data_IF_651181649860
#
_entry.id   IF_651181649860
#
_cell.length_a   1.000
_cell.length_b   1.000
_cell.length_c   1.000
_cell.angle_alpha   90.00
_cell.angle_beta   90.00
_cell.angle_gamma   90.00
#
_symmetry.space_group_name_H-M   'P 1'
#
loop_
_entity.id
_entity.type
_entity.pdbx_description
1 polymer ?
#
# COMPACT_ATOMS: atom_id res chain seq x y z
N UNK A 1 -8.78 13.52 -17.21
CA UNK A 1 -10.16 13.70 -16.27
C UNK A 1 -10.13 12.49 -15.27
N UNK A 2 -10.67 12.70 -14.24
CA UNK A 2 -10.39 11.62 -13.02
C UNK A 2 -11.25 10.86 -13.31
N UNK A 3 -11.90 9.32 -13.07
CA UNK A 3 -12.57 8.21 -13.63
C UNK A 3 -13.82 8.54 -12.76
N UNK A 4 -14.07 9.25 -11.56
CA UNK A 4 -14.91 9.04 -10.68
C UNK A 4 -16.02 10.31 -11.13
N UNK A 5 -15.11 11.43 -12.37
CA UNK A 5 -15.86 12.36 -12.32
C UNK A 5 -16.64 12.16 -13.47
N UNK A 6 -16.57 10.92 -14.28
CA UNK A 6 -16.95 10.38 -15.94
C UNK A 6 -17.86 9.79 -15.05
N UNK A 7 -17.41 8.72 -13.62
CA UNK A 7 -18.85 8.31 -13.09
C UNK A 7 -19.68 9.25 -12.80
N UNK A 8 -19.48 10.10 -12.27
CA UNK A 8 -20.50 10.93 -11.75
C UNK A 8 -21.42 11.85 -13.34
N UNK A 9 -20.81 11.74 -14.24
CA UNK A 9 -21.62 12.82 -15.17
C UNK A 9 -22.46 11.33 -15.53
N UNK A 10 -21.82 9.91 -16.08
CA UNK A 10 -22.57 8.81 -16.39
C UNK A 10 -23.84 8.76 -15.67
N UNK A 11 -23.65 8.88 -14.55
CA UNK A 11 -24.92 8.41 -13.37
C UNK A 11 -25.86 10.17 -13.08
N UNK A 12 -25.40 10.94 -13.63
CA UNK A 12 -26.07 12.32 -13.62
C UNK A 12 -27.17 12.31 -14.89
N UNK A 13 -26.28 12.06 -15.77
CA UNK A 13 -26.81 11.92 -17.76
C UNK A 13 -27.83 10.70 -17.43
N UNK A 14 -27.42 9.41 -17.01
CA UNK A 14 -28.77 8.71 -16.75
C UNK A 14 -29.97 8.65 -16.52
N UNK A 15 -29.92 9.04 -14.86
CA UNK A 15 -30.67 9.72 -14.09
C UNK A 15 -32.05 11.07 -14.82
N UNK A 16 -31.14 11.68 -15.54
CA UNK A 16 -32.25 12.82 -16.60
C UNK A 16 -32.87 11.94 -17.54
N UNK A 17 -31.98 11.07 -18.07
CA UNK A 17 -32.80 10.15 -19.21
C UNK A 17 -33.99 9.04 -18.34
N UNK A 18 -34.00 8.77 -17.13
CA UNK A 18 -35.40 7.83 -16.74
C UNK A 18 -36.52 8.62 -16.41
N UNK A 19 -37.73 7.21 -17.01
CA UNK A 19 -38.84 8.26 -16.75
C UNK A 19 -39.50 9.32 -15.87
N UNK A 20 -38.42 8.62 -14.70
CA UNK A 20 -39.35 8.89 -13.17
C UNK A 20 -38.77 9.85 -12.63
N UNK A 21 -38.22 11.16 -13.50
CA UNK A 21 -37.85 12.03 -13.15
C UNK A 21 -36.67 11.87 -11.73
N UNK A 22 -35.24 10.57 -11.99
CA UNK A 22 -34.65 10.56 -10.57
C UNK A 22 -33.71 11.61 -10.14
N UNK A 23 -33.58 12.41 -11.47
CA UNK A 23 -32.73 13.61 -11.06
C UNK A 23 -32.63 14.49 -9.56
N UNK A 24 -34.22 14.47 -9.43
CA UNK A 24 -34.58 15.51 -8.51
C UNK A 24 -34.70 14.59 -6.86
N UNK A 25 -34.46 13.31 -7.08
CA UNK A 25 -35.15 12.72 -5.86
C UNK A 25 -34.09 12.02 -5.13
N UNK A 26 -33.35 11.67 -4.04
CA UNK A 26 -32.66 10.83 -2.91
C UNK A 26 -32.14 9.59 -3.68
N UNK A 27 -30.93 8.89 -4.20
CA UNK A 27 -31.07 7.89 -3.87
C UNK A 27 -31.42 6.66 -3.67
N UNK A 28 -31.49 7.05 -2.41
CA UNK A 28 -32.43 6.36 -0.89
C UNK A 28 -34.07 6.27 -0.77
N UNK A 29 -34.09 6.62 -2.17
CA UNK A 29 -35.72 6.73 -2.19
C UNK A 29 -36.19 6.10 -3.55
N UNK A 30 -35.13 5.79 -3.91
CA UNK A 30 -35.16 5.07 -5.31
C UNK A 30 -35.48 3.11 -4.98
N UNK A 31 -36.51 2.90 -5.61
CA UNK A 31 -36.52 1.40 -5.75
C UNK A 31 -36.39 0.88 -6.85
N UNK A 32 -35.96 -0.73 -6.27
CA UNK A 32 -35.21 -1.38 -7.90
C UNK A 32 -35.54 -1.22 -9.18
N UNK A 33 -36.88 -0.85 -9.60
CA UNK A 33 -36.97 -0.77 -10.67
C UNK A 33 -36.62 1.05 -11.40
N UNK A 34 -36.05 1.51 -10.46
CA UNK A 34 -35.78 2.60 -10.96
C UNK A 34 -34.21 2.32 -11.36
N UNK A 35 -33.49 1.44 -10.28
CA UNK A 35 -32.19 1.25 -10.66
C UNK A 35 -31.93 0.26 -11.83
N UNK A 36 -32.77 -1.16 -12.32
CA UNK A 36 -33.09 -1.57 -12.93
C UNK A 36 -33.20 -0.45 -14.53
N UNK A 37 -33.99 0.61 -14.23
CA UNK A 37 -34.18 1.90 -15.71
C UNK A 37 -33.01 2.39 -16.13
N UNK A 38 -31.98 2.56 -14.94
CA UNK A 38 -30.68 3.48 -14.82
C UNK A 38 -29.89 2.76 -15.48
N UNK A 39 -30.09 1.19 -15.10
CA UNK A 39 -28.49 0.55 -15.36
C UNK A 39 -28.79 -0.25 -16.86
N UNK A 40 -30.32 -0.02 -17.46
CA UNK A 40 -30.04 -0.28 -19.00
C UNK A 40 -30.00 1.20 -19.86
N UNK A 41 -29.74 2.28 -19.06
CA UNK A 41 -29.61 3.36 -20.04
C UNK A 41 -28.04 3.26 -19.98
N UNK A 42 -27.37 3.16 -18.76
CA UNK A 42 -26.15 3.41 -18.35
C UNK A 42 -24.99 2.17 -19.09
N UNK A 43 -25.91 0.77 -19.16
CA UNK A 43 -24.48 -0.07 -18.81
C UNK A 43 -23.45 -0.27 -19.82
N UNK A 44 -24.08 0.24 -20.98
CA UNK A 44 -22.78 0.64 -22.25
C UNK A 44 -21.80 1.00 -21.69
N UNK A 45 -22.20 2.57 -20.97
CA UNK A 45 -20.95 3.69 -20.72
C UNK A 45 -20.30 3.04 -19.39
N UNK A 46 -21.00 2.37 -18.73
CA UNK A 46 -20.48 2.07 -17.32
C UNK A 46 -19.07 0.69 -17.80
N UNK A 47 -19.24 0.19 -18.71
CA UNK A 47 -18.21 -0.56 -19.18
C UNK A 47 -16.82 -0.21 -19.53
N UNK A 48 -17.17 0.88 -20.02
CA UNK A 48 -16.26 1.88 -20.29
C UNK A 48 -15.21 2.52 -19.20
N UNK A 49 -15.60 2.71 -17.98
CA UNK A 49 -15.31 3.27 -16.80
C UNK A 49 -14.09 2.10 -16.13
N UNK A 50 -12.87 3.30 -15.57
CA UNK A 50 -12.04 1.86 -15.14
C UNK A 50 -11.86 2.03 -13.75
N UNK A 51 -13.20 1.63 -13.75
CA UNK A 51 -13.32 1.91 -11.19
C UNK A 51 -12.24 1.35 -10.88
N UNK A 52 -11.38 0.75 -11.26
CA UNK A 52 -9.67 0.42 -10.52
C UNK A 52 -8.80 1.79 -10.77
N UNK A 53 -9.09 2.78 -11.40
CA UNK A 53 -8.67 3.83 -10.77
C UNK A 53 -9.24 5.20 -9.97
N UNK A 54 -10.43 4.57 -9.67
CA UNK A 54 -11.27 5.56 -8.71
C UNK A 54 -10.56 5.15 -7.03
N UNK A 55 -10.09 5.81 -6.08
CA UNK A 55 -10.19 5.46 -5.10
C UNK A 55 -10.87 5.19 -4.04
N UNK A 56 -10.49 4.38 -2.95
CA UNK A 56 -11.39 3.98 -2.47
C UNK A 56 -12.58 4.49 -1.37
N UNK A 57 -12.04 5.60 -1.21
CA UNK A 57 -12.88 7.16 -0.26
C UNK A 57 -14.40 7.41 -1.80
N UNK A 58 -13.60 7.45 -3.09
CA UNK A 58 -14.70 8.40 -4.11
C UNK A 58 -15.58 7.12 -4.31
N UNK A 59 -14.93 5.67 -4.32
CA UNK A 59 -16.19 4.71 -4.51
C UNK A 59 -16.96 4.24 -3.93
N UNK A 60 -16.41 4.61 -2.43
CA UNK A 60 -17.26 4.27 -1.19
C UNK A 60 -18.90 5.05 -1.16
N UNK A 61 -18.50 6.64 -1.93
CA UNK A 61 -19.29 7.80 -2.01
C UNK A 61 -19.90 7.95 -3.21
N UNK A 62 -19.42 7.64 -4.23
CA UNK A 62 -20.13 8.17 -5.57
C UNK A 62 -20.84 6.20 -6.00
N UNK A 63 -20.13 5.96 -5.97
CA UNK A 63 -20.32 3.76 -6.51
C UNK A 63 -21.20 3.14 -5.97
N UNK A 64 -20.95 3.32 -4.57
CA UNK A 64 -21.68 2.17 -3.55
C UNK A 64 -22.99 2.71 -3.27
N UNK A 65 -23.64 3.88 -3.24
CA UNK A 65 -25.22 4.01 -3.48
C UNK A 65 -25.85 3.69 -4.47
N UNK A 66 -25.46 3.10 -5.59
CA UNK A 66 -25.66 2.22 -7.06
C UNK A 66 -25.58 1.04 -7.11
N UNK A 67 -24.91 0.94 -6.14
CA UNK A 67 -24.75 -1.01 -5.94
C UNK A 67 -25.84 -1.84 -6.61
N UNK A 68 -26.92 -1.33 -5.96
CA UNK A 68 -28.30 -2.37 -6.32
C UNK A 68 -28.43 -2.17 -8.02
N UNK A 69 -28.23 -1.44 -8.58
CA UNK A 69 -28.09 -1.74 -10.03
C UNK A 69 -27.29 -2.47 -10.84
N UNK A 70 -26.14 -3.05 -10.18
CA UNK A 70 -25.01 -3.62 -10.70
C UNK A 70 -25.66 -5.48 -10.21
N UNK A 71 -25.23 -6.62 -10.91
CA UNK A 71 -25.80 -7.83 -10.29
C UNK A 71 -24.86 -8.26 -9.67
N UNK A 72 -24.72 -8.86 -8.35
CA UNK A 72 -24.33 -9.13 -6.99
C UNK A 72 -22.86 -9.76 -7.56
N UNK A 73 -22.64 -10.73 -8.42
CA UNK A 73 -21.47 -10.95 -8.75
C UNK A 73 -20.61 -10.05 -9.34
N UNK A 74 -21.24 -8.79 -9.98
CA UNK A 74 -20.59 -7.82 -10.75
C UNK A 74 -19.68 -6.83 -9.61
N UNK A 75 -20.62 -6.58 -8.90
CA UNK A 75 -20.55 -5.64 -7.59
C UNK A 75 -19.20 -6.31 -6.70
N UNK A 76 -19.60 -7.78 -6.45
CA UNK A 76 -18.68 -8.32 -5.82
C UNK A 76 -16.76 -7.73 -6.61
N UNK A 77 -16.87 -8.19 -7.65
CA UNK A 77 -15.88 -8.55 -8.29
C UNK A 77 -14.88 -7.04 -8.34
N UNK A 78 -16.15 -6.18 -8.62
CA UNK A 78 -15.56 -4.40 -8.19
C UNK A 78 -15.15 -4.39 -6.97
N UNK A 79 -15.84 -4.75 -5.33
CA UNK A 79 -15.76 -4.47 -4.38
C UNK A 79 -14.32 -5.35 -3.91
N UNK A 80 -13.79 -6.64 -4.63
CA UNK A 80 -12.42 -6.99 -4.14
C UNK A 80 -11.23 -6.32 -4.59
N UNK A 81 -11.47 -5.30 -6.04
CA UNK A 81 -10.20 -4.83 -6.52
C UNK A 81 -10.05 -3.63 -5.27
N UNK A 82 -10.56 -3.15 -4.33
CA UNK A 82 -10.52 -2.60 -3.69
C UNK A 82 -10.25 -2.85 -1.84
N UNK A 83 -10.82 -4.25 -1.45
CA UNK A 83 -10.39 -5.18 -0.03
C UNK A 83 -8.95 -5.63 -0.44
N UNK A 84 -8.43 -5.93 -1.50
CA UNK A 84 -7.78 -7.12 -1.75
C UNK A 84 -6.18 -5.82 -1.45
N UNK A 85 -5.48 -6.48 -0.96
CA UNK A 85 -4.09 -5.47 -0.79
C UNK A 85 -3.83 -5.46 -1.80
N UNK A 86 -3.29 -4.01 -2.82
CA UNK A 86 -3.09 -4.17 -3.66
C UNK A 86 -1.71 -4.24 -4.21
N UNK A 87 -1.26 -5.40 -4.77
CA UNK A 87 0.23 -5.69 -4.66
C UNK A 87 0.69 -4.89 -5.28
N UNK A 88 0.96 -3.75 -4.13
CA UNK A 88 2.12 -2.91 -5.14
C UNK A 88 3.52 -3.73 -5.33
N UNK A 89 3.65 -4.07 -6.53
CA UNK A 89 5.30 -4.47 -6.80
C UNK A 89 6.10 -2.96 -6.76
N UNK A 90 6.12 -2.89 -5.61
CA UNK A 90 7.28 -2.57 -4.83
C UNK A 90 8.45 -3.05 -5.11
N UNK A 91 9.37 -3.41 -6.06
CA UNK A 91 10.53 -4.39 -6.16
C UNK A 91 11.06 -3.94 -4.53
N UNK A 92 11.32 -4.78 -3.62
CA UNK A 92 12.34 -4.41 -2.63
C UNK A 92 13.45 -3.95 -3.02
N UNK A 93 13.51 -2.56 -3.08
CA UNK A 93 14.62 -1.16 -3.47
C UNK A 93 15.55 -1.98 -2.67
N UNK A 94 16.40 -3.10 -3.51
CA UNK A 94 17.84 -3.47 -2.80
C UNK A 94 18.56 -1.93 -2.19
N UNK A 95 18.33 -1.83 -0.69
CA UNK A 95 19.31 -1.38 0.07
C UNK A 95 20.49 -1.96 0.08
N UNK A 96 21.40 -2.07 -0.51
CA UNK A 96 22.41 -2.92 -0.95
C UNK A 96 23.54 -2.10 0.32
N UNK A 97 23.22 -2.36 1.28
CA UNK A 97 24.34 -1.96 2.66
C UNK A 97 25.56 -1.85 2.15
N UNK A 98 26.49 -0.70 1.15
CA UNK A 98 27.92 -0.72 1.67
C UNK A 98 28.24 -0.91 2.92
N UNK A 99 29.32 -1.86 2.70
CA UNK A 99 29.78 -1.90 4.15
C UNK A 99 30.74 -0.69 4.71
N UNK A 100 30.39 0.17 5.25
CA UNK A 100 30.63 1.04 6.13
C UNK A 100 32.37 0.43 6.10
N UNK A 101 33.24 1.17 5.01
CA UNK A 101 34.47 1.00 5.58
C UNK A 101 35.04 2.02 6.78
N UNK A 102 35.33 1.90 7.74
CA UNK A 102 34.99 2.44 9.02
C UNK A 102 36.33 1.65 9.90
N UNK A 103 36.73 1.86 9.92
CA UNK A 103 37.70 0.47 10.80
C UNK A 103 37.51 0.78 12.11
N UNK A 104 37.77 -0.52 12.91
CA UNK A 104 38.10 -0.14 14.05
C UNK A 104 38.26 -2.01 14.36
N UNK A 105 40.15 -2.29 13.54
CA UNK A 105 40.63 -3.81 13.84
C UNK A 105 42.00 -2.94 15.12
N UNK A 106 41.80 -3.53 16.23
CA UNK A 106 43.09 -3.22 16.75
C UNK A 106 43.51 -4.32 17.50
N UNK A 107 44.77 -5.05 16.65
CA UNK A 107 44.59 -6.23 16.12
C UNK A 107 46.33 -6.20 15.42
N UNK A 108 47.12 -6.51 16.81
CA UNK A 108 48.44 -7.04 16.21
C UNK A 108 49.66 -6.19 15.68
N UNK A 109 50.99 -5.75 16.23
CA UNK A 109 52.25 -5.60 16.15
C UNK A 109 53.07 -5.27 15.09
N UNK A 110 53.67 -4.50 15.42
CA UNK A 110 55.51 -4.65 15.07
C UNK A 110 56.31 -3.30 14.96
N UNK A 111 57.20 -3.49 16.41
CA UNK A 111 58.24 -2.70 16.85
C UNK A 111 59.27 -2.92 15.16
N UNK A 112 60.24 -2.05 14.66
CA UNK A 112 60.93 -1.60 16.12
C UNK A 112 61.44 0.07 15.62
N UNK A 113 62.27 0.60 15.97
CA UNK A 113 63.45 1.40 16.58
C UNK A 113 64.10 2.69 17.54
N UNK A 114 64.63 2.28 18.33
CA UNK A 114 65.57 3.24 18.96
C UNK A 114 64.76 4.79 19.65
N UNK A 115 65.18 4.59 21.00
CA UNK A 115 65.00 5.68 21.86
C UNK A 115 64.04 5.24 22.98
N UNK A 116 64.58 4.79 24.19
CA UNK A 116 66.37 5.67 25.38
C UNK A 116 64.70 5.99 26.51
N UNK A 117 65.54 5.28 27.74
CA UNK A 117 64.96 5.55 28.71
C UNK A 117 63.62 4.92 30.14
N UNK A 118 64.08 4.14 30.49
CA UNK A 118 63.79 4.57 32.49
C UNK A 118 62.46 4.25 32.57
N UNK A 119 61.82 3.36 33.93
CA UNK A 119 62.87 3.19 35.22
C UNK A 119 61.48 1.85 35.98
N UNK A 120 62.45 1.19 36.47
CA UNK A 120 62.10 0.41 37.48
C UNK A 120 60.62 -0.33 38.06
N UNK A 121 60.33 -1.19 38.44
CA UNK A 121 60.65 -2.24 39.50
C UNK A 121 59.44 -3.35 39.69
N UNK A 122 59.12 -3.90 39.79
CA UNK A 122 58.95 -5.34 40.83
C UNK A 122 57.24 -5.54 40.79
N UNK A 123 57.02 -7.10 40.79
CA UNK A 123 55.47 -7.38 40.32
C UNK A 123 54.76 -8.12 42.11
N UNK A 124 53.46 -7.96 41.46
CA UNK A 124 52.83 -9.00 42.79
C UNK A 124 52.09 -10.18 41.81
N UNK A 125 52.68 -11.39 42.36
CA UNK A 125 52.49 -13.08 42.41
C UNK A 125 50.66 -12.92 42.65
N UNK A 126 50.14 -13.98 41.84
CA UNK A 126 49.54 -14.51 42.59
C UNK A 126 47.91 -15.01 41.61
N UNK A 127 48.02 -16.27 41.43
CA UNK A 127 46.42 -17.27 41.33
C UNK A 127 46.50 -17.34 39.86
N UNK A 128 46.37 -18.05 38.95
CA UNK A 128 46.83 -19.76 39.17
C UNK A 128 45.50 -20.47 38.03
N UNK A 129 46.43 -20.85 37.44
CA UNK A 129 45.58 -21.69 36.29
C UNK A 129 44.70 -22.77 37.03
N UNK A 130 43.88 -22.89 35.78
CA UNK A 130 42.85 -24.42 36.58
C UNK A 130 42.34 -24.37 34.97
N UNK A 131 42.08 -25.02 34.11
CA UNK A 131 42.08 -25.38 32.88
C UNK A 131 41.48 -26.92 33.20
N UNK A 132 40.60 -27.55 32.31
CA UNK A 132 40.71 -28.97 31.47
C UNK A 132 40.53 -30.05 32.29
N UNK A 133 39.24 -30.36 31.99
CA UNK A 133 38.59 -31.98 31.90
C UNK A 133 39.78 -33.26 31.75
N UNK A 134 39.32 -34.17 32.41
CA UNK A 134 39.64 -35.39 31.62
C UNK A 134 38.15 -36.22 31.71
#
# INVERSE_FOLDING_TARGET
MKEVKIWEYVINWGTHKCSNNLSKKNVNEWKKENFDELWEIVKNLVELIRFNEISSESFSNAVRPYSLMFSREMYENLLWNYIKPQQTNKSPRNKKLQPAVGGFGFGQTTQPAAGGFGFSSTPPSGFGFGNRRR
#
